data_IF_704576510157
#
_entry.id   IF_704576510157
#
_cell.length_a   1.000
_cell.length_b   1.000
_cell.length_c   1.000
_cell.angle_alpha   90.00
_cell.angle_beta   90.00
_cell.angle_gamma   90.00
#
_symmetry.space_group_name_H-M   'P 1'
#
loop_
_entity.id
_entity.type
_entity.pdbx_description
1 polymer ?
#
# COMPACT_ATOMS: atom_id res chain seq x y z
N UNK A 1 -8.87 42.72 8.78
CA UNK A 1 -9.97 42.00 9.52
C UNK A 1 -10.41 42.04 7.71
N UNK A 2 -10.37 41.44 6.33
CA UNK A 2 -11.81 41.66 6.04
C UNK A 2 -12.16 40.77 5.65
N UNK A 3 -13.65 41.28 5.65
CA UNK A 3 -15.18 40.64 4.93
C UNK A 3 -14.49 39.57 4.06
N UNK A 4 -14.42 38.56 3.47
CA UNK A 4 -14.42 38.05 2.34
C UNK A 4 -16.41 37.41 1.89
N UNK A 5 -16.95 38.09 0.65
CA UNK A 5 -18.10 38.60 0.81
C UNK A 5 -18.30 36.81 0.29
N UNK A 6 -19.72 36.65 0.67
CA UNK A 6 -20.29 35.78 0.33
C UNK A 6 -20.95 35.55 -0.93
N UNK A 7 -20.19 34.97 -2.22
CA UNK A 7 -20.91 34.95 -3.60
C UNK A 7 -22.22 34.32 -3.64
N UNK A 8 -23.00 34.65 -3.48
CA UNK A 8 -24.49 34.00 -4.24
C UNK A 8 -24.47 33.23 -5.24
N UNK A 9 -24.59 32.61 -6.09
CA UNK A 9 -24.39 32.18 -7.41
C UNK A 9 -26.37 32.02 -7.80
N UNK A 10 -27.15 32.89 -8.20
CA UNK A 10 -27.92 32.86 -8.84
C UNK A 10 -27.79 31.94 -9.72
N UNK A 11 -29.29 31.17 -9.89
CA UNK A 11 -29.80 29.96 -10.84
C UNK A 11 -29.64 30.06 -12.30
N UNK A 12 -29.21 31.25 -12.55
CA UNK A 12 -28.55 31.22 -14.09
C UNK A 12 -27.18 31.31 -14.45
N UNK A 13 -26.43 31.33 -13.19
CA UNK A 13 -24.86 30.99 -12.92
C UNK A 13 -24.80 29.30 -13.65
N UNK A 14 -26.19 28.44 -13.35
CA UNK A 14 -25.82 27.37 -13.57
C UNK A 14 -25.57 26.74 -15.49
N UNK A 15 -25.54 28.07 -15.98
CA UNK A 15 -25.86 27.86 -17.81
C UNK A 15 -25.05 28.29 -18.21
N UNK A 16 -23.80 28.87 -17.34
CA UNK A 16 -22.68 29.48 -17.88
C UNK A 16 -22.18 28.40 -18.62
N UNK A 17 -20.85 28.63 -20.07
CA UNK A 17 -20.50 27.55 -20.14
C UNK A 17 -19.07 27.50 -20.04
N UNK A 18 -18.49 28.84 -19.01
CA UNK A 18 -17.34 28.81 -18.62
C UNK A 18 -17.59 29.89 -16.92
N UNK A 19 -17.37 28.85 -15.81
CA UNK A 19 -17.10 29.52 -14.81
C UNK A 19 -15.77 30.02 -14.53
N UNK A 20 -15.35 31.49 -14.33
CA UNK A 20 -13.95 31.78 -14.17
C UNK A 20 -13.86 32.06 -13.00
N UNK A 21 -13.42 30.75 -12.27
CA UNK A 21 -12.54 30.76 -10.98
C UNK A 21 -11.06 31.41 -10.75
N UNK A 22 -11.48 33.21 -10.19
CA UNK A 22 -10.48 33.60 -10.09
C UNK A 22 -10.33 33.53 -8.58
N UNK A 23 -9.89 32.50 -8.13
CA UNK A 23 -9.60 32.27 -6.22
C UNK A 23 -7.87 32.21 -6.30
N UNK A 24 -7.38 33.37 -5.90
CA UNK A 24 -5.79 33.28 -5.30
C UNK A 24 -6.26 32.70 -3.48
N UNK A 25 -6.38 31.71 -3.36
CA UNK A 25 -5.82 31.65 -2.16
C UNK A 25 -4.68 30.72 -1.14
N UNK A 26 -3.95 32.34 -0.58
CA UNK A 26 -2.59 31.63 -0.34
C UNK A 26 -2.48 30.95 1.17
N UNK A 27 -2.42 29.80 0.79
CA UNK A 27 -2.12 28.74 2.24
C UNK A 27 -0.29 28.45 2.22
N UNK A 28 0.08 28.56 3.18
CA UNK A 28 1.41 28.20 3.28
C UNK A 28 2.72 28.39 2.02
N UNK A 29 2.38 29.57 1.65
CA UNK A 29 3.78 29.49 0.27
C UNK A 29 3.48 29.50 -0.94
N UNK A 30 2.58 28.88 -1.19
CA UNK A 30 2.14 28.44 -2.60
C UNK A 30 1.11 29.37 -2.93
N UNK A 31 1.36 29.63 -4.45
CA UNK A 31 0.22 30.24 -5.38
C UNK A 31 0.00 29.06 -5.74
N UNK A 32 -1.70 28.70 -5.95
CA UNK A 32 -2.19 27.75 -6.78
C UNK A 32 -3.10 28.95 -7.85
N UNK A 33 -2.55 28.73 -9.27
CA UNK A 33 -3.61 29.52 -10.19
C UNK A 33 -4.10 28.38 -10.88
N UNK A 34 -5.50 28.81 -10.68
CA UNK A 34 -6.52 27.79 -11.91
C UNK A 34 -6.95 28.94 -12.61
N UNK A 35 -6.95 28.62 -14.00
CA UNK A 35 -6.99 29.89 -15.13
C UNK A 35 -8.31 29.18 -15.50
N UNK A 36 -8.62 28.21 -16.39
CA UNK A 36 -10.08 28.03 -16.21
C UNK A 36 -10.95 26.01 -15.87
N UNK A 37 -11.63 25.93 -15.86
CA UNK A 37 -12.45 24.52 -15.98
C UNK A 37 -13.54 24.47 -17.39
N UNK A 38 -13.12 23.50 -18.59
CA UNK A 38 -14.05 23.02 -19.23
C UNK A 38 -14.50 22.23 -18.76
N UNK A 39 -16.03 22.52 -19.06
CA UNK A 39 -17.52 21.45 -18.80
C UNK A 39 -17.67 20.45 -19.31
N UNK A 40 -17.50 20.83 -20.57
CA UNK A 40 -18.08 19.92 -22.16
C UNK A 40 -16.93 18.28 -21.87
N UNK A 41 -15.47 18.54 -21.31
CA UNK A 41 -14.69 17.63 -21.08
C UNK A 41 -14.85 17.06 -19.44
N UNK A 42 -15.51 16.64 -18.87
CA UNK A 42 -15.87 16.10 -17.54
C UNK A 42 -15.84 14.54 -17.77
N UNK A 43 -14.05 14.07 -18.23
CA UNK A 43 -14.32 12.97 -17.72
C UNK A 43 -13.48 12.84 -16.78
N UNK A 44 -14.38 12.23 -15.27
CA UNK A 44 -14.09 12.43 -14.17
C UNK A 44 -12.43 11.59 -13.98
N UNK A 45 -11.37 12.83 -14.31
CA UNK A 45 -10.28 12.30 -13.77
C UNK A 45 -9.88 12.75 -12.31
N UNK A 46 -9.81 11.74 -11.72
CA UNK A 46 -9.46 11.11 -9.96
C UNK A 46 -8.29 11.94 -10.34
N UNK A 47 -7.68 13.57 -10.45
CA UNK A 47 -6.56 13.41 -9.90
C UNK A 47 -6.64 13.58 -8.74
N UNK A 48 -5.69 12.62 -8.18
CA UNK A 48 -5.22 12.26 -6.97
C UNK A 48 -3.99 13.39 -6.62
N UNK A 49 -4.30 14.53 -5.97
CA UNK A 49 -3.66 15.83 -5.01
C UNK A 49 -2.64 14.54 -4.30
N UNK A 50 -1.26 14.49 -4.66
CA UNK A 50 0.09 13.76 -3.88
C UNK A 50 -0.30 15.22 -2.50
N UNK A 51 -0.65 14.33 -1.65
CA UNK A 51 -0.47 14.61 -0.54
C UNK A 51 1.25 14.74 -0.01
N UNK A 52 1.71 15.73 -0.03
CA UNK A 52 3.11 16.15 0.19
C UNK A 52 3.93 15.80 -0.74
N UNK A 53 4.49 16.83 -1.47
CA UNK A 53 5.21 16.72 -2.53
C UNK A 53 5.65 15.92 -3.57
N UNK A 54 4.61 16.19 -4.49
CA UNK A 54 4.50 15.54 -6.27
C UNK A 54 5.02 14.05 -5.90
N UNK A 55 5.69 13.36 -5.06
CA UNK A 55 6.19 12.13 -5.28
C UNK A 55 5.33 10.95 -5.59
N UNK A 56 5.97 10.09 -5.80
CA UNK A 56 5.38 8.54 -5.92
C UNK A 56 5.56 7.72 -4.86
N UNK A 57 4.18 7.59 -4.21
CA UNK A 57 3.73 7.00 -2.63
C UNK A 57 4.78 5.76 -2.72
N UNK A 58 5.35 5.09 -3.39
CA UNK A 58 6.52 4.16 -3.10
C UNK A 58 7.68 4.69 -3.82
N UNK A 59 8.75 4.93 -3.02
CA UNK A 59 10.33 5.24 -3.45
C UNK A 59 10.84 4.20 -4.48
N UNK A 60 11.62 4.80 -5.22
CA UNK A 60 12.66 4.10 -6.50
C UNK A 60 13.94 3.44 -6.25
N UNK A 61 14.41 4.11 -4.83
CA UNK A 61 15.05 3.53 -3.93
C UNK A 61 14.70 2.25 -3.30
N UNK A 62 15.96 1.63 -2.91
CA UNK A 62 16.09 0.54 -1.21
C UNK A 62 15.41 0.80 -0.23
N UNK A 63 14.35 0.33 0.64
CA UNK A 63 14.16 0.84 1.63
C UNK A 63 14.97 0.16 2.93
N UNK A 64 14.44 0.72 3.84
CA UNK A 64 14.96 0.16 4.78
C UNK A 64 14.52 -1.09 5.52
N UNK A 65 15.47 -2.20 5.96
CA UNK A 65 15.00 -3.15 6.51
C UNK A 65 13.57 -3.12 7.32
N UNK A 66 12.54 -4.13 7.28
CA UNK A 66 11.54 -3.52 7.63
C UNK A 66 10.73 -2.81 7.11
N UNK A 67 10.47 -1.57 6.33
CA UNK A 67 10.12 -1.46 5.54
C UNK A 67 8.93 -1.63 4.13
N UNK A 68 8.36 -2.17 3.82
CA UNK A 68 7.68 -3.17 3.41
C UNK A 68 6.10 -2.06 2.36
N UNK A 69 6.05 -1.97 1.37
CA UNK A 69 4.53 -1.58 0.99
C UNK A 69 3.87 -2.92 -0.07
N UNK A 70 2.33 -2.97 0.40
CA UNK A 70 1.36 -3.48 -0.05
C UNK A 70 0.55 -3.06 -0.85
N UNK A 71 -0.29 -3.45 -1.84
CA UNK A 71 -1.66 -2.79 -2.17
C UNK A 71 -2.78 -3.58 -2.71
N UNK A 72 -3.37 -3.17 -1.73
CA UNK A 72 -4.94 -4.81 -1.44
C UNK A 72 -6.25 -3.50 -1.50
N UNK A 73 -7.51 -3.99 -1.22
CA UNK A 73 -8.65 -3.41 -1.13
C UNK A 73 -8.40 -3.16 0.49
N UNK A 74 -9.12 -1.58 0.99
CA UNK A 74 -9.56 -1.18 2.34
C UNK A 74 -11.00 -1.55 2.26
N UNK A 75 -11.28 -0.49 3.67
CA UNK A 75 -12.27 -0.99 4.07
C UNK A 75 -13.25 -0.08 3.55
N UNK A 76 -13.42 0.55 3.13
CA UNK A 76 -14.21 1.61 2.43
C UNK A 76 -14.55 1.24 0.83
N UNK A 77 -13.79 -0.27 0.29
CA UNK A 77 -13.97 -0.75 -0.94
C UNK A 77 -13.25 -0.63 -1.68
N UNK A 78 -12.33 0.86 -1.28
CA UNK A 78 -11.36 1.30 -2.89
C UNK A 78 -9.73 0.19 -2.59
N UNK A 79 -9.23 0.07 -3.66
CA UNK A 79 -7.74 -0.39 -3.51
C UNK A 79 -6.86 0.93 -3.26
N UNK A 80 -6.03 0.80 -2.69
CA UNK A 80 -5.02 1.76 -1.89
C UNK A 80 -3.71 1.14 -1.61
N UNK A 81 -2.83 2.12 -1.38
CA UNK A 81 -0.95 1.36 -0.78
C UNK A 81 -1.39 1.64 0.95
N UNK A 82 -0.75 0.37 1.13
CA UNK A 82 -0.46 0.26 2.82
C UNK A 82 1.52 -0.12 2.87
N UNK A 83 1.84 0.57 3.93
CA UNK A 83 3.00 0.62 4.23
C UNK A 83 3.53 0.08 5.59
N UNK A 84 4.45 -0.74 5.98
CA UNK A 84 4.63 -1.29 6.87
C UNK A 84 5.79 -0.90 7.74
N UNK A 85 6.12 -0.53 8.78
CA UNK A 85 7.54 -0.52 9.09
C UNK A 85 7.79 -1.15 10.43
N UNK A 86 8.80 -1.76 10.86
CA UNK A 86 9.24 -2.81 11.56
C UNK A 86 10.12 -2.26 11.98
N UNK A 87 10.01 -2.36 13.35
CA UNK A 87 11.73 -2.80 14.47
C UNK A 87 11.61 -3.85 14.86
N UNK A 88 12.95 -3.90 15.03
CA UNK A 88 13.05 -5.46 16.03
C UNK A 88 14.02 -5.10 17.07
N UNK A 89 13.84 -5.03 18.73
CA UNK A 89 14.12 -5.20 19.90
C UNK A 89 14.42 -6.55 20.02
N UNK A 90 15.89 -6.84 21.06
CA UNK A 90 16.31 -7.59 21.88
C UNK A 90 14.80 -7.89 23.23
N UNK A 91 14.56 -9.06 23.46
CA UNK A 91 13.20 -8.91 24.24
C UNK A 91 13.03 -9.77 24.46
N UNK A 92 11.83 -10.18 24.53
CA UNK A 92 10.43 -11.25 25.02
C UNK A 92 9.63 -12.23 23.98
N UNK A 93 9.54 -11.69 23.06
CA UNK A 93 8.70 -12.30 21.93
C UNK A 93 7.54 -11.18 22.04
N UNK A 94 7.65 -10.06 22.75
CA UNK A 94 6.53 -8.90 22.22
C UNK A 94 5.87 -8.55 21.17
N UNK A 95 4.85 -8.79 20.51
CA UNK A 95 4.64 -8.09 19.63
C UNK A 95 3.48 -7.07 19.84
N UNK A 96 4.37 -5.23 18.98
CA UNK A 96 3.31 -4.53 19.35
C UNK A 96 2.82 -3.97 18.08
N UNK A 97 1.60 -3.62 18.01
CA UNK A 97 1.10 -2.87 16.36
C UNK A 97 0.41 -1.48 17.04
N UNK A 98 0.68 -0.62 16.31
CA UNK A 98 -0.17 0.69 15.92
C UNK A 98 -0.42 1.08 14.49
N UNK A 99 -1.09 1.82 14.57
CA UNK A 99 -1.76 2.39 13.19
C UNK A 99 -3.16 1.52 12.44
N UNK A 100 -3.43 0.39 13.04
CA UNK A 100 -4.57 -0.41 12.64
C UNK A 100 -5.76 0.12 13.17
N UNK A 101 -6.21 1.03 14.23
CA UNK A 101 -6.89 1.87 14.82
C UNK A 101 -7.86 0.78 15.09
N UNK A 102 -9.50 0.83 15.12
CA UNK A 102 -10.21 -0.24 16.00
C UNK A 102 -10.57 -1.15 14.99
N UNK A 103 -9.96 -1.41 13.54
CA UNK A 103 -10.46 -2.57 12.93
C UNK A 103 -9.60 -3.91 13.20
N UNK A 104 -10.77 -4.37 13.20
CA UNK A 104 -10.89 -6.32 14.59
C UNK A 104 -10.37 -7.02 12.90
N UNK A 105 -10.70 -6.69 11.88
CA UNK A 105 -10.10 -7.83 10.85
C UNK A 105 -8.59 -7.46 10.65
N UNK A 106 -8.10 -6.21 10.24
CA UNK A 106 -6.87 -6.21 10.29
C UNK A 106 -5.55 -6.52 11.83
N UNK A 107 -6.39 -6.54 12.99
CA UNK A 107 -5.88 -6.99 14.11
C UNK A 107 -5.50 -8.17 13.88
N UNK A 108 -6.41 -9.49 13.15
CA UNK A 108 -6.95 -10.31 13.53
C UNK A 108 -5.77 -11.43 12.61
N UNK A 109 -5.85 -10.27 11.25
CA UNK A 109 -4.34 -10.57 9.75
C UNK A 109 -3.24 -10.73 10.70
N UNK A 110 -2.79 -9.53 11.13
CA UNK A 110 -1.55 -9.79 12.15
C UNK A 110 -1.72 -10.37 13.30
N UNK A 111 -2.50 -10.76 14.14
CA UNK A 111 -2.30 -11.84 14.96
C UNK A 111 -1.77 -13.51 14.33
N UNK A 112 -2.59 -14.02 12.92
CA UNK A 112 -2.55 -15.27 12.20
C UNK A 112 -0.98 -14.66 11.46
N UNK A 113 -0.17 -14.12 10.93
CA UNK A 113 1.08 -13.56 10.97
C UNK A 113 2.10 -14.15 11.74
N UNK A 114 1.78 -13.49 12.91
CA UNK A 114 2.94 -14.14 13.99
C UNK A 114 2.47 -15.38 14.15
N UNK A 115 1.23 -15.91 14.57
CA UNK A 115 0.60 -17.32 14.40
C UNK A 115 1.18 -18.18 13.97
N UNK A 116 1.34 -17.95 12.71
CA UNK A 116 2.40 -18.59 11.38
C UNK A 116 3.38 -18.36 11.42
N UNK A 117 4.21 -17.29 11.90
CA UNK A 117 6.07 -17.22 12.15
C UNK A 117 5.77 -17.68 12.77
N UNK A 118 5.50 -17.73 14.15
CA UNK A 118 6.04 -18.87 15.47
C UNK A 118 5.78 -20.19 15.30
N UNK A 119 4.95 -21.01 14.26
CA UNK A 119 5.93 -22.05 14.28
C UNK A 119 6.40 -22.54 12.66
N UNK A 120 6.69 -21.42 11.97
CA UNK A 120 7.48 -21.91 10.89
C UNK A 120 8.71 -20.89 10.56
N UNK A 121 9.35 -19.96 11.70
CA UNK A 121 9.98 -19.33 12.05
C UNK A 121 11.75 -20.68 11.10
N UNK A 122 11.53 -21.08 11.84
CA UNK A 122 13.30 -21.73 11.73
C UNK A 122 13.01 -22.53 10.09
N UNK A 123 12.06 -22.80 9.41
CA UNK A 123 11.95 -22.96 7.74
C UNK A 123 12.39 -21.38 7.18
N UNK A 124 12.40 -20.91 7.60
CA UNK A 124 12.66 -19.10 6.62
C UNK A 124 14.03 -19.07 7.00
N UNK A 125 14.48 -18.97 8.46
CA UNK A 125 15.90 -18.56 9.40
C UNK A 125 15.91 -18.80 10.35
N UNK A 126 17.07 -19.15 11.00
CA UNK A 126 17.21 -19.51 12.76
C UNK A 126 17.69 -18.09 13.10
N UNK A 127 17.59 -17.45 12.09
CA UNK A 127 17.63 -15.90 12.91
C UNK A 127 16.51 -15.09 13.06
N UNK A 128 15.38 -15.46 12.87
CA UNK A 128 13.89 -14.99 13.35
C UNK A 128 14.06 -15.75 14.41
N UNK A 129 13.70 -14.99 15.28
CA UNK A 129 13.35 -15.34 16.75
C UNK A 129 11.73 -14.90 17.39
N UNK A 130 10.90 -15.18 17.58
CA UNK A 130 9.95 -14.84 18.35
C UNK A 130 9.75 -14.91 19.67
N UNK A 131 10.91 -15.53 20.23
CA UNK A 131 10.71 -15.54 21.36
C UNK A 131 11.95 -14.76 22.45
N UNK A 132 12.56 -14.27 21.54
CA UNK A 132 14.12 -13.31 22.50
C UNK A 132 14.14 -12.05 21.34
N UNK A 133 13.09 -11.76 20.53
CA UNK A 133 12.97 -10.29 19.80
C UNK A 133 11.57 -10.06 20.00
N UNK A 134 11.74 -9.07 20.17
CA UNK A 134 10.21 -8.16 20.24
C UNK A 134 10.27 -7.19 19.18
N UNK A 135 8.96 -6.95 18.31
CA UNK A 135 8.58 -6.44 16.64
C UNK A 135 7.76 -5.50 17.35
N UNK A 136 7.96 -4.25 16.75
CA UNK A 136 7.20 -2.86 17.06
C UNK A 136 6.84 -2.79 15.43
N UNK A 137 5.71 -2.68 14.90
CA UNK A 137 4.94 -2.99 13.51
C UNK A 137 3.98 -1.27 13.59
N UNK A 138 4.82 -0.50 12.78
CA UNK A 138 3.24 0.74 12.32
C UNK A 138 2.83 0.21 10.87
N UNK A 139 1.53 0.04 11.36
CA UNK A 139 0.49 0.00 9.73
C UNK A 139 0.37 1.43 9.39
N UNK A 140 0.59 1.79 8.13
CA UNK A 140 -0.12 3.13 7.25
C UNK A 140 -0.61 3.03 5.97
N UNK A 141 -2.15 3.45 6.25
CA UNK A 141 -2.95 3.80 4.84
C UNK A 141 -2.59 4.95 4.39
N UNK A 142 -2.00 4.63 3.49
CA UNK A 142 -1.38 5.99 2.73
C UNK A 142 -2.04 7.05 1.84
N UNK A 143 -3.28 6.71 1.98
CA UNK A 143 -4.56 7.44 1.06
C UNK A 143 -5.76 7.62 2.04
N UNK A 144 -6.05 7.02 3.01
CA UNK A 144 -7.35 7.55 4.10
C UNK A 144 -8.33 6.18 3.49
N UNK A 145 -8.28 5.19 3.07
CA UNK A 145 -9.48 4.21 2.73
C UNK A 145 -9.41 3.63 3.90
N UNK A 146 -8.91 3.63 4.91
CA UNK A 146 -9.25 2.27 6.02
C UNK A 146 -8.63 1.35 6.01
N UNK A 147 -7.85 0.50 6.70
CA UNK A 147 -7.25 -0.43 6.79
C UNK A 147 -7.60 -1.66 6.26
N UNK A 148 -6.57 -2.57 5.54
CA UNK A 148 -6.84 -4.12 5.19
C UNK A 148 -6.95 -4.86 5.87
N UNK A 149 -8.14 -6.17 5.61
CA UNK A 149 -7.67 -7.28 5.97
C UNK A 149 -6.73 -8.41 5.51
N UNK A 150 -6.09 -7.84 4.65
CA UNK A 150 -5.17 -8.70 3.44
C UNK A 150 -3.50 -8.52 4.08
N UNK A 151 -3.53 -8.82 5.03
CA UNK A 151 -2.09 -7.95 5.82
C UNK A 151 -0.91 -9.03 6.87
N UNK A 152 -1.47 -10.73 6.36
CA UNK A 152 -0.71 -11.68 7.08
C UNK A 152 0.38 -11.16 6.11
N UNK A 153 0.69 -12.27 5.32
CA UNK A 153 1.36 -12.24 4.19
C UNK A 153 2.96 -10.83 4.46
N UNK A 154 2.41 -9.97 3.98
CA UNK A 154 2.86 -8.39 4.08
C UNK A 154 3.90 -8.24 5.76
N UNK A 155 3.01 -8.84 6.76
CA UNK A 155 3.34 -8.87 8.09
C UNK A 155 4.36 -9.98 8.17
N UNK A 156 4.53 -10.95 7.65
CA UNK A 156 5.35 -12.04 7.68
C UNK A 156 6.82 -11.57 6.87
N UNK A 157 6.45 -10.95 6.14
CA UNK A 157 7.54 -10.02 5.14
C UNK A 157 8.49 -9.14 5.91
N UNK A 158 7.43 -8.18 6.23
CA UNK A 158 7.97 -7.45 7.17
C UNK A 158 8.61 -7.68 8.61
N UNK A 159 8.24 -8.90 9.13
CA UNK A 159 9.15 -9.47 10.40
C UNK A 159 10.34 -9.76 9.59
N UNK A 160 10.14 -10.47 8.76
CA UNK A 160 11.47 -11.50 8.21
C UNK A 160 12.64 -10.31 7.85
N UNK A 161 12.16 -9.17 7.01
CA UNK A 161 13.25 -8.02 6.55
C UNK A 161 13.81 -7.72 7.65
N UNK A 162 13.08 -7.50 8.62
CA UNK A 162 13.49 -6.68 9.74
C UNK A 162 14.56 -7.57 10.60
N UNK A 163 13.92 -9.07 10.93
CA UNK A 163 14.44 -9.70 12.07
C UNK A 163 16.22 -10.34 11.14
N UNK A 164 16.22 -9.98 9.55
CA UNK A 164 16.92 -10.52 8.98
C UNK A 164 18.28 -9.31 8.52
N UNK A 165 18.05 -8.49 9.02
CA UNK A 165 18.56 -7.04 8.56
C UNK A 165 18.74 -6.29 7.31
N UNK A 166 17.65 -7.13 6.31
CA UNK A 166 17.57 -7.17 4.76
C UNK A 166 16.65 -6.50 4.35
N UNK A 167 16.79 -5.49 3.50
CA UNK A 167 15.65 -4.79 3.13
C UNK A 167 14.93 -5.73 1.65
N UNK A 168 13.86 -5.26 1.44
CA UNK A 168 13.48 -5.50 0.45
C UNK A 168 13.78 -5.53 -1.38
N UNK A 169 13.71 -5.91 -2.20
CA UNK A 169 13.55 -5.59 -3.52
C UNK A 169 13.42 -4.09 -3.47
N UNK A 170 14.13 -3.10 -4.60
CA UNK A 170 13.63 -2.37 -4.85
C UNK A 170 12.39 -1.67 -5.82
N UNK A 171 11.27 -0.76 -5.06
CA UNK A 171 9.90 -0.44 -5.85
C UNK A 171 9.28 -1.57 -5.98
N UNK A 172 8.97 -2.84 -4.82
CA UNK A 172 8.50 -3.70 -4.52
C UNK A 172 6.79 -3.39 -3.87
N UNK A 173 5.99 -3.95 -4.47
CA UNK A 173 4.74 -4.39 -4.21
C UNK A 173 4.28 -5.76 -3.67
N UNK A 174 4.03 -6.36 -2.59
CA UNK A 174 3.54 -7.61 -2.10
C UNK A 174 2.48 -7.71 -2.40
N UNK A 175 1.76 -8.54 -3.24
CA UNK A 175 0.67 -9.03 -2.95
C UNK A 175 0.26 -10.16 -2.86
N UNK A 176 -1.28 -10.14 -2.39
CA UNK A 176 -1.83 -11.91 -1.81
C UNK A 176 -1.49 -11.60 -0.41
N UNK A 177 -2.08 -12.58 -0.04
CA UNK A 177 -2.26 -13.28 1.44
C UNK A 177 -1.42 -14.21 1.50
N UNK A 178 -2.32 -14.90 2.91
CA UNK A 178 -1.55 -15.97 3.37
C UNK A 178 -2.81 -16.89 4.66
N UNK A 179 -3.34 -17.44 4.56
CA UNK A 179 -4.11 -18.04 5.76
C UNK A 179 -3.29 -18.65 7.24
N UNK A 180 -3.67 -19.11 8.20
CA UNK A 180 -2.40 -19.51 9.46
C UNK A 180 -1.65 -20.54 8.91
N UNK A 181 -2.23 -21.65 8.12
CA UNK A 181 -1.91 -22.84 7.71
C UNK A 181 -0.36 -22.21 6.52
N UNK A 182 -0.31 -21.31 6.16
CA UNK A 182 0.21 -20.76 5.08
C UNK A 182 -0.32 -20.51 3.43
N UNK A 183 -1.00 -21.50 3.69
CA UNK A 183 -2.14 -21.42 2.27
C UNK A 183 -2.13 -19.79 1.46
N UNK A 184 -1.91 -20.09 0.18
CA UNK A 184 -1.57 -18.67 -0.33
C UNK A 184 -3.21 -18.44 -0.96
N UNK A 185 -3.52 -16.80 -0.96
CA UNK A 185 -4.17 -16.90 -1.58
C UNK A 185 -4.15 -15.97 -2.18
N UNK A 186 -5.27 -15.71 -3.41
CA UNK A 186 -5.38 -14.72 -4.40
C UNK A 186 -5.60 -13.64 -4.73
N UNK A 187 -4.89 -12.52 -5.18
CA UNK A 187 -5.02 -11.01 -4.84
C UNK A 187 -6.94 -10.92 -5.74
N UNK A 188 -7.48 -10.83 -4.61
CA UNK A 188 -8.98 -9.84 -5.26
C UNK A 188 -8.82 -8.69 -6.13
N UNK A 189 -9.48 -8.50 -6.94
CA UNK A 189 -9.56 -7.30 -8.12
C UNK A 189 -7.99 -6.87 -8.78
N UNK A 190 -7.48 -8.05 -9.37
CA UNK A 190 -6.03 -7.80 -9.57
C UNK A 190 -5.68 -7.09 -10.49
N UNK A 191 -6.69 -6.24 -11.90
CA UNK A 191 -6.61 -5.07 -12.37
C UNK A 191 -6.24 -4.03 -11.77
N UNK A 192 -7.33 -3.81 -10.48
CA UNK A 192 -7.25 -2.27 -10.05
C UNK A 192 -6.15 -2.51 -9.28
N UNK A 193 -5.51 -3.24 -8.66
CA UNK A 193 -4.26 -3.46 -7.84
C UNK A 193 -3.57 -3.22 -8.46
N UNK A 194 -3.22 -3.67 -9.82
CA UNK A 194 -1.84 -3.28 -10.79
C UNK A 194 -2.18 -1.92 -10.95
N UNK A 195 -3.20 -1.41 -11.13
CA UNK A 195 -3.29 0.01 -11.98
C UNK A 195 -3.22 0.99 -10.64
N UNK A 196 -3.81 1.07 -9.40
CA UNK A 196 -3.05 1.47 -8.40
C UNK A 196 -1.52 1.22 -8.00
N UNK A 197 -0.82 0.20 -8.18
CA UNK A 197 0.53 -0.09 -8.36
C UNK A 197 1.18 0.80 -9.24
N UNK A 198 0.78 0.90 -10.46
CA UNK A 198 1.27 1.54 -11.51
C UNK A 198 1.67 3.19 -11.37
N UNK A 199 -0.19 4.00 -10.58
CA UNK A 199 0.10 5.45 -10.14
C UNK A 199 0.97 5.44 -8.91
N UNK A 200 1.01 4.46 -8.25
CA UNK A 200 1.61 4.64 -6.94
C UNK A 200 3.78 4.29 -6.90
N UNK A 201 3.64 4.32 -8.42
CA UNK A 201 5.37 4.15 -9.05
C UNK A 201 5.85 2.59 -8.72
N UNK A 202 5.21 1.70 -8.58
CA UNK A 202 5.76 0.31 -8.10
C UNK A 202 6.28 -0.05 -9.61
N UNK A 203 7.56 -1.24 -9.48
CA UNK A 203 8.21 -1.56 -11.00
C UNK A 203 8.26 -2.78 -10.78
N UNK A 204 8.40 -3.47 -9.48
CA UNK A 204 8.62 -4.98 -9.33
C UNK A 204 6.80 -4.98 -8.37
N UNK A 205 6.60 -6.58 -8.64
CA UNK A 205 5.62 -6.98 -8.05
C UNK A 205 5.81 -8.65 -7.58
N UNK A 206 5.35 -8.61 -6.42
CA UNK A 206 5.73 -9.86 -5.80
C UNK A 206 3.79 -10.58 -5.85
N UNK A 207 4.04 -11.39 -6.73
CA UNK A 207 2.63 -12.01 -7.03
C UNK A 207 2.26 -13.66 -6.93
N UNK A 208 1.25 -14.17 -6.22
CA UNK A 208 0.81 -15.28 -5.75
C UNK A 208 0.55 -16.10 -7.26
N UNK A 209 1.02 -17.15 -7.66
CA UNK A 209 0.84 -18.06 -8.43
C UNK A 209 -0.68 -18.22 -8.68
N UNK A 210 -1.47 -18.31 -7.76
CA UNK A 210 -2.96 -18.71 -7.63
C UNK A 210 -3.41 -17.34 -8.31
N UNK A 211 -3.25 -16.22 -8.71
CA UNK A 211 -3.15 -15.10 -9.42
C UNK A 211 -2.98 -15.12 -10.79
N UNK A 212 -2.60 -15.75 -11.41
CA UNK A 212 -2.17 -16.04 -12.69
C UNK A 212 -3.16 -16.25 -14.02
N UNK A 213 -4.22 -17.24 -13.41
CA UNK A 213 -5.74 -17.42 -13.42
C UNK A 213 -6.40 -16.07 -13.89
N UNK A 214 -5.89 -15.33 -13.39
CA UNK A 214 -7.03 -13.66 -13.56
C UNK A 214 -6.26 -12.87 -14.25
N UNK A 215 -4.73 -13.17 -14.64
CA UNK A 215 -3.74 -11.97 -15.41
C UNK A 215 -4.59 -12.09 -16.58
N UNK A 216 -5.51 -12.86 -17.19
CA UNK A 216 -6.11 -12.97 -18.64
C UNK A 216 -7.02 -11.56 -18.53
N UNK A 217 -7.36 -11.18 -17.51
CA UNK A 217 -8.64 -10.10 -17.45
C UNK A 217 -7.69 -8.73 -17.43
N UNK A 218 -6.11 -8.96 -17.05
CA UNK A 218 -5.56 -7.22 -16.61
C UNK A 218 -5.00 -6.90 -18.44
N UNK A 219 -5.40 -5.65 -18.68
CA UNK A 219 -4.85 -4.84 -19.90
C UNK A 219 -3.55 -5.31 -20.14
N UNK A 220 -3.15 -5.05 -21.42
CA UNK A 220 -1.78 -5.90 -21.80
C UNK A 220 -0.64 -4.60 -21.34
N UNK A 221 -1.02 -3.17 -21.36
CA UNK A 221 -0.26 -2.59 -21.08
C UNK A 221 0.18 -2.29 -19.43
N UNK A 222 -0.70 -2.69 -18.98
CA UNK A 222 -0.78 -3.07 -17.10
C UNK A 222 0.86 -3.94 -17.27
N UNK A 223 0.31 -5.28 -17.94
CA UNK A 223 1.42 -6.39 -17.36
C UNK A 223 2.57 -6.16 -18.55
N UNK A 224 3.29 -5.07 -18.85
CA UNK A 224 4.07 -4.95 -19.69
C UNK A 224 5.07 -3.76 -18.60
N UNK A 225 4.24 -2.94 -18.09
CA UNK A 225 4.36 -1.84 -16.76
C UNK A 225 5.78 -2.60 -15.60
N UNK A 226 5.08 -3.80 -15.49
CA UNK A 226 6.06 -4.37 -13.92
C UNK A 226 6.77 -5.76 -14.30
N UNK A 227 8.03 -5.84 -13.70
CA UNK A 227 9.10 -7.05 -13.22
C UNK A 227 7.89 -8.10 -12.39
N UNK A 228 7.27 -8.69 -13.12
CA UNK A 228 6.22 -10.11 -12.09
C UNK A 228 7.16 -11.09 -11.58
N UNK A 229 6.95 -10.68 -10.35
CA UNK A 229 7.65 -12.19 -9.64
C UNK A 229 6.91 -12.96 -8.85
N UNK A 230 6.43 -14.39 -9.33
CA UNK A 230 6.10 -15.41 -8.67
C UNK A 230 6.18 -15.62 -7.58
N UNK A 231 5.61 -16.38 -6.38
CA UNK A 231 5.91 -17.27 -5.32
C UNK A 231 4.59 -18.11 -5.03
N UNK A 232 4.58 -19.46 -4.56
CA UNK A 232 3.66 -20.32 -4.25
C UNK A 232 3.99 -20.98 -2.84
N UNK A 233 4.95 -20.25 -1.93
CA UNK A 233 4.81 -20.59 -0.43
C UNK A 233 5.54 -19.10 0.12
N UNK A 234 4.57 -18.87 1.29
CA UNK A 234 5.27 -18.25 1.98
C UNK A 234 6.78 -17.82 2.27
N UNK A 235 7.43 -18.69 2.66
CA UNK A 235 9.10 -18.78 2.56
C UNK A 235 9.49 -18.26 1.20
N UNK A 236 9.20 -18.85 0.02
CA UNK A 236 9.37 -18.26 -0.99
C UNK A 236 8.81 -16.89 -1.41
N UNK A 237 7.73 -16.44 -1.01
CA UNK A 237 7.61 -14.92 -1.11
C UNK A 237 8.64 -13.99 -0.47
N UNK A 238 8.88 -14.73 1.24
CA UNK A 238 10.36 -14.02 1.96
C UNK A 238 11.23 -13.52 0.98
N UNK A 239 11.72 -14.96 0.61
CA UNK A 239 13.13 -15.04 0.03
C UNK A 239 12.92 -13.99 -1.43
N UNK A 240 12.10 -14.61 -2.06
CA UNK A 240 12.26 -13.49 -3.28
C UNK A 240 12.29 -11.92 -3.04
N UNK A 241 10.91 -11.32 -1.82
CA UNK A 241 11.07 -10.12 -1.84
C UNK A 241 12.23 -9.49 -1.29
N UNK A 242 13.05 -10.26 -0.20
CA UNK A 242 14.51 -9.87 0.36
C UNK A 242 15.62 -10.48 -1.17
N UNK A 243 15.43 -10.56 -2.24
CA UNK A 243 16.17 -10.67 -3.35
C UNK A 243 17.39 -11.68 -2.36
N UNK A 244 16.66 -12.69 -2.29
CA UNK A 244 17.58 -14.17 -1.88
C UNK A 244 17.00 -15.43 -2.52
N UNK A 245 18.57 -16.12 -3.30
CA UNK A 245 17.58 -17.20 -4.07
C UNK A 245 18.66 -18.20 -3.02
#
# INVERSE_FOLDING_TARGET
MERVKRIELSQSAWKAEVLPLNYTRKWSGYDINFSYIDLESFEERYVSVPEQGGGKLIPEGMCNPGNIYTVSRGKNGMVGVFRLETQVLPGNGKFERTGLGADREAKEATNTALNYLKANAGAISNSISTTTKDYIINYGDMQGIGMTKHLTLPTVVAICSAALSKPTLSSLAILGDISISGTILKVEELANVLQVCLDSGVKKILLPITSAVDMGTVPAELMGAFSIIFYNTPQEAVFKALGVE
#
